data_IF_298181392392
#
_entry.id   IF_298181392392
#
_cell.length_a   1.000
_cell.length_b   1.000
_cell.length_c   1.000
_cell.angle_alpha   90.00
_cell.angle_beta   90.00
_cell.angle_gamma   90.00
#
_symmetry.space_group_name_H-M   'P 1'
#
loop_
_entity.id
_entity.type
_entity.pdbx_description
1 polymer ?
#
# COMPACT_ATOMS: atom_id res chain seq x y z
N UNK A 1 -5.60 -14.10 60.07
CA UNK A 1 -6.54 -14.38 59.14
C UNK A 1 -5.48 -14.31 57.78
N UNK A 2 -5.48 -15.04 56.93
CA UNK A 2 -4.70 -15.00 56.01
C UNK A 2 -5.51 -14.05 54.31
N UNK A 3 -5.14 -13.29 54.15
CA UNK A 3 -5.67 -11.94 53.03
C UNK A 3 -5.48 -13.05 51.97
N UNK A 4 -6.49 -13.95 51.39
CA UNK A 4 -6.16 -14.32 49.78
C UNK A 4 -6.40 -13.38 48.86
N UNK A 5 -4.85 -13.27 48.06
CA UNK A 5 -4.77 -12.62 47.19
C UNK A 5 -6.01 -13.14 45.71
N UNK A 6 -6.55 -12.05 45.51
CA UNK A 6 -7.67 -12.34 44.49
C UNK A 6 -6.50 -12.76 43.15
N UNK A 7 -6.76 -13.57 42.40
CA UNK A 7 -5.96 -14.05 41.19
C UNK A 7 -6.52 -12.79 40.45
N UNK A 8 -6.25 -12.12 39.44
CA UNK A 8 -6.63 -11.82 38.85
C UNK A 8 -7.03 -12.42 37.35
N UNK A 9 -8.01 -13.19 37.10
CA UNK A 9 -8.20 -13.99 36.17
C UNK A 9 -8.12 -12.73 34.52
N UNK A 10 -7.80 -13.70 33.87
CA UNK A 10 -6.90 -13.30 32.55
C UNK A 10 -7.98 -12.70 31.48
N UNK A 11 -8.39 -11.97 31.33
CA UNK A 11 -9.22 -11.31 29.95
C UNK A 11 -8.65 -11.49 29.09
N UNK A 12 -8.14 -12.83 28.56
CA UNK A 12 -6.86 -12.97 27.35
C UNK A 12 -7.99 -14.19 26.33
N UNK A 13 -9.16 -14.55 26.53
CA UNK A 13 -9.74 -15.35 25.80
C UNK A 13 -10.14 -14.52 24.39
N UNK A 14 -10.62 -13.06 24.45
CA UNK A 14 -11.74 -12.60 23.63
C UNK A 14 -11.21 -12.04 22.35
N UNK A 15 -9.81 -11.92 22.69
CA UNK A 15 -8.41 -11.00 21.67
C UNK A 15 -8.38 -11.49 20.21
N UNK A 16 -8.23 -12.98 20.40
CA UNK A 16 -8.02 -14.05 19.47
C UNK A 16 -8.72 -14.25 18.60
N UNK A 17 -10.37 -14.57 18.63
CA UNK A 17 -11.41 -14.47 17.86
C UNK A 17 -11.75 -13.41 17.17
N UNK A 18 -11.60 -12.19 17.56
CA UNK A 18 -11.57 -11.08 16.65
C UNK A 18 -10.49 -10.63 15.48
N UNK A 19 -9.13 -11.23 16.03
CA UNK A 19 -8.69 -10.93 14.85
C UNK A 19 -8.17 -12.04 14.02
N UNK A 20 -8.68 -13.23 14.21
CA UNK A 20 -8.78 -14.01 13.02
C UNK A 20 -9.93 -13.90 12.17
N UNK A 21 -10.99 -13.80 13.28
CA UNK A 21 -12.11 -13.07 11.93
C UNK A 21 -12.03 -12.07 11.28
N UNK A 22 -10.93 -10.89 11.56
CA UNK A 22 -10.67 -9.93 10.55
C UNK A 22 -9.09 -10.38 9.46
N UNK A 23 -8.72 -11.43 10.01
CA UNK A 23 -7.57 -12.39 9.14
C UNK A 23 -8.31 -12.70 8.28
N UNK A 24 -9.77 -13.21 8.42
CA UNK A 24 -10.20 -14.13 7.31
C UNK A 24 -10.93 -13.30 6.60
N UNK A 25 -11.42 -11.98 7.02
CA UNK A 25 -12.24 -11.20 6.13
C UNK A 25 -10.97 -10.79 5.15
N UNK A 26 -10.03 -10.50 5.01
CA UNK A 26 -8.64 -10.00 4.51
C UNK A 26 -8.48 -10.44 3.20
N UNK A 27 -8.59 -12.07 3.62
CA UNK A 27 -8.22 -13.41 3.21
C UNK A 27 -9.37 -13.24 1.45
N UNK A 28 -10.79 -13.12 2.83
CA UNK A 28 -11.65 -13.24 1.61
C UNK A 28 -11.77 -11.95 0.38
N UNK A 29 -11.65 -10.69 1.06
CA UNK A 29 -11.62 -9.75 0.21
C UNK A 29 -10.58 -9.28 -0.99
N UNK A 30 -9.41 -9.74 -0.29
CA UNK A 30 -8.35 -9.82 -1.21
C UNK A 30 -8.44 -11.33 -2.74
N UNK A 31 -9.36 -12.29 -2.28
CA UNK A 31 -9.77 -13.67 -3.22
C UNK A 31 -10.43 -12.70 -4.07
N UNK A 32 -11.89 -12.08 -3.53
CA UNK A 32 -12.69 -11.47 -4.16
C UNK A 32 -12.74 -10.26 -5.11
N UNK A 33 -11.32 -9.56 -4.74
CA UNK A 33 -10.60 -8.30 -5.86
C UNK A 33 -9.99 -9.26 -7.00
N UNK A 34 -9.01 -10.07 -6.57
CA UNK A 34 -8.17 -10.78 -7.62
C UNK A 34 -8.57 -11.70 -8.53
N UNK A 35 -10.19 -12.40 -7.78
CA UNK A 35 -10.44 -12.77 -8.69
C UNK A 35 -11.63 -12.24 -9.50
N UNK A 36 -12.10 -10.59 -9.17
CA UNK A 36 -13.16 -10.18 -9.64
C UNK A 36 -14.51 -10.54 -9.78
N UNK A 37 -14.72 -11.66 -8.57
CA UNK A 37 -15.83 -12.50 -8.24
C UNK A 37 -17.23 -11.53 -7.95
N UNK A 38 -18.15 -11.31 -9.08
CA UNK A 38 -19.12 -10.90 -8.94
C UNK A 38 -18.77 -9.28 -8.73
N UNK A 39 -20.09 -8.43 -8.67
CA UNK A 39 -20.02 -6.69 -8.20
C UNK A 39 -19.24 -6.25 -7.02
N UNK A 40 -19.35 -6.96 -5.90
CA UNK A 40 -18.05 -6.57 -4.94
C UNK A 40 -16.50 -6.99 -5.09
N UNK A 41 -16.44 -8.33 -5.63
CA UNK A 41 -14.52 -7.76 -6.12
C UNK A 41 -14.52 -7.43 -7.35
N UNK A 42 -15.65 -6.67 -8.18
CA UNK A 42 -15.00 -5.90 -9.54
C UNK A 42 -15.08 -4.41 -8.50
N UNK A 43 -15.50 -3.96 -7.78
CA UNK A 43 -15.64 -2.93 -6.71
C UNK A 43 -14.33 -2.60 -5.99
N UNK A 44 -13.99 -4.35 -5.72
CA UNK A 44 -12.77 -4.35 -4.98
C UNK A 44 -11.66 -3.57 -5.80
N UNK A 45 -11.14 -4.23 -6.75
CA UNK A 45 -10.37 -4.32 -7.73
C UNK A 45 -10.32 -2.86 -8.33
N UNK A 46 -11.54 -1.88 -8.69
CA UNK A 46 -11.67 -0.86 -9.29
C UNK A 46 -11.07 0.06 -8.05
N UNK A 47 -11.55 0.44 -7.31
CA UNK A 47 -10.95 0.56 -5.60
C UNK A 47 -9.28 0.30 -5.11
N UNK A 48 -8.95 -0.54 -5.62
CA UNK A 48 -7.60 -0.92 -5.57
C UNK A 48 -6.96 -0.30 -6.54
N UNK A 49 -6.96 -0.47 -8.34
CA UNK A 49 -6.54 0.11 -8.88
C UNK A 49 -6.91 1.86 -8.87
N UNK A 50 -8.08 2.04 -8.44
CA UNK A 50 -7.81 3.54 -8.55
C UNK A 50 -6.78 4.52 -7.28
N UNK A 51 -6.55 3.42 -6.41
CA UNK A 51 -5.23 3.60 -5.57
C UNK A 51 -4.18 3.68 -5.59
N UNK A 52 -3.77 2.48 -6.50
CA UNK A 52 -2.28 1.95 -6.78
C UNK A 52 -2.25 2.04 -8.45
N UNK A 53 -3.25 2.29 -8.94
CA UNK A 53 -2.97 2.36 -10.68
C UNK A 53 -2.84 0.62 -11.54
N UNK A 54 -1.69 0.60 -11.92
CA UNK A 54 -1.50 -0.82 -12.70
C UNK A 54 -1.09 -1.70 -11.67
N UNK A 55 -0.37 -1.27 -10.22
CA UNK A 55 -0.19 -2.27 -8.92
C UNK A 55 -1.09 -2.78 -8.69
N UNK A 56 -2.00 -2.47 -8.85
CA UNK A 56 -3.50 -3.25 -7.79
C UNK A 56 -3.59 -4.90 -7.50
N UNK A 57 -2.78 -5.44 -8.14
CA UNK A 57 -2.58 -6.81 -8.05
C UNK A 57 -1.56 -6.67 -6.55
N UNK A 58 -0.65 -5.68 -6.71
CA UNK A 58 0.29 -6.33 -5.37
C UNK A 58 -0.41 -5.73 -4.19
N UNK A 59 -1.00 -5.09 -4.47
CA UNK A 59 -1.83 -4.24 -2.94
C UNK A 59 -2.64 -5.50 -2.31
N UNK A 60 -3.68 -6.22 -3.54
CA UNK A 60 -4.32 -7.00 -2.70
C UNK A 60 -3.21 -8.38 -2.59
N UNK A 61 -2.13 -8.57 -3.06
CA UNK A 61 -1.58 -9.22 -2.53
C UNK A 61 -1.21 -9.18 -1.09
N UNK A 62 -0.36 -7.96 -0.73
CA UNK A 62 0.18 -7.52 0.66
C UNK A 62 -1.07 -7.69 1.49
N UNK A 63 -2.44 -7.43 1.46
CA UNK A 63 -3.72 -7.76 2.13
C UNK A 63 -4.02 -8.95 2.35
N UNK A 64 -3.78 -9.82 0.92
CA UNK A 64 -4.06 -11.17 0.99
C UNK A 64 -2.70 -11.84 2.13
N UNK A 65 -1.82 -11.46 2.11
CA UNK A 65 -0.91 -11.72 3.19
C UNK A 65 -0.64 -11.33 4.91
N UNK A 66 -1.48 -10.34 5.01
CA UNK A 66 -1.69 -9.86 6.16
C UNK A 66 -3.11 -10.69 6.55
N UNK A 67 -3.98 -10.91 5.97
CA UNK A 67 -4.80 -11.39 6.10
C UNK A 67 -4.33 -13.06 6.65
N UNK A 68 -3.32 -13.67 6.02
CA UNK A 68 -3.01 -14.98 6.54
C UNK A 68 -2.26 -14.73 7.55
N UNK A 69 -1.50 -13.98 7.97
CA UNK A 69 -0.71 -13.43 9.34
C UNK A 69 -1.35 -13.49 10.64
N UNK A 70 -2.66 -12.87 10.10
CA UNK A 70 -3.62 -12.34 11.43
C UNK A 70 -4.13 -13.59 12.09
N UNK A 71 -4.31 -14.60 10.69
CA UNK A 71 -5.38 -15.46 10.82
C UNK A 71 -4.77 -16.86 11.76
N UNK A 72 -3.18 -17.23 11.51
CA UNK A 72 -2.27 -17.99 11.90
C UNK A 72 -1.60 -17.38 13.31
N UNK A 73 -1.26 -16.31 13.06
CA UNK A 73 -0.25 -15.60 14.64
C UNK A 73 -1.50 -14.89 15.45
N UNK A 74 -2.68 -14.63 14.89
CA UNK A 74 -3.98 -14.24 16.04
C UNK A 74 -3.94 -12.90 16.89
N UNK A 75 -2.72 -12.72 16.68
CA UNK A 75 -2.00 -11.22 16.51
C UNK A 75 -2.26 -10.40 15.26
N UNK A 76 -2.20 -8.84 15.79
CA UNK A 76 -2.34 -7.34 14.58
C UNK A 76 -0.68 -7.31 14.44
N UNK A 77 -0.07 -7.18 13.24
CA UNK A 77 0.98 -7.18 12.66
C UNK A 77 1.76 -6.00 13.20
N UNK A 78 2.86 -5.93 13.43
CA UNK A 78 3.40 -4.79 13.96
C UNK A 78 3.20 -3.35 13.51
N UNK A 79 2.83 -2.28 12.56
CA UNK A 79 2.92 -2.18 11.51
C UNK A 79 4.00 -0.94 11.46
N UNK A 80 4.80 -0.63 12.42
CA UNK A 80 5.40 0.43 13.03
C UNK A 80 6.88 0.11 13.72
N UNK A 81 7.44 -0.91 12.40
CA UNK A 81 8.73 -1.29 12.20
C UNK A 81 9.08 -0.38 11.88
N UNK A 82 11.00 -0.50 11.78
CA UNK A 82 11.89 0.49 10.83
C UNK A 82 11.87 -0.66 9.24
N UNK A 83 11.59 -2.08 9.64
CA UNK A 83 11.73 -2.61 8.55
C UNK A 83 10.50 -2.10 7.25
N UNK A 84 9.33 -2.17 7.91
CA UNK A 84 8.06 -1.90 7.21
C UNK A 84 7.93 -1.08 6.88
N UNK A 85 8.83 0.36 7.47
CA UNK A 85 8.84 1.94 7.54
C UNK A 85 9.12 1.58 6.14
N UNK A 86 10.48 1.19 5.98
CA UNK A 86 11.45 0.60 4.72
C UNK A 86 10.98 0.40 3.47
N UNK A 87 9.87 -0.45 3.97
CA UNK A 87 8.76 -1.30 2.66
C UNK A 87 7.95 0.16 2.17
N UNK A 88 7.24 0.62 2.80
CA UNK A 88 6.50 2.26 2.44
C UNK A 88 6.98 2.90 2.01
N UNK A 89 7.99 3.18 2.30
CA UNK A 89 9.20 3.86 1.28
C UNK A 89 9.54 3.19 -0.13
N UNK A 90 9.61 2.19 -0.14
CA UNK A 90 9.60 1.29 -0.81
C UNK A 90 8.48 1.59 -2.44
N UNK A 91 7.71 0.96 -1.59
CA UNK A 91 6.39 1.07 -2.58
C UNK A 91 5.69 2.31 -2.87
N UNK A 92 5.97 3.54 -1.93
CA UNK A 92 6.07 4.96 -2.48
C UNK A 92 6.66 5.90 -3.53
N UNK A 93 7.87 4.96 -3.45
CA UNK A 93 9.07 5.30 -4.32
C UNK A 93 8.50 4.40 -5.87
N UNK A 94 8.03 3.62 -6.04
CA UNK A 94 7.86 2.38 -6.94
C UNK A 94 6.46 3.39 -8.01
N UNK A 95 5.52 3.30 -7.14
CA UNK A 95 4.34 4.33 -7.27
C UNK A 95 4.52 5.53 -8.05
N UNK A 96 5.38 6.31 -7.42
CA UNK A 96 5.92 7.46 -8.10
C UNK A 96 6.75 7.44 -9.63
N UNK A 97 7.64 6.54 -9.70
CA UNK A 97 8.18 5.89 -10.63
C UNK A 97 7.69 5.56 -11.61
N UNK A 98 6.38 4.84 -11.51
CA UNK A 98 5.44 4.13 -12.54
C UNK A 98 4.22 5.58 -12.74
N UNK A 99 4.25 6.25 -12.04
CA UNK A 99 3.56 7.74 -12.59
C UNK A 99 4.30 8.43 -13.24
N UNK A 100 5.33 8.92 -12.94
CA UNK A 100 6.29 9.55 -13.39
C UNK A 100 7.02 8.67 -15.14
N UNK A 101 6.76 7.65 -15.29
CA UNK A 101 6.37 7.23 -16.57
C UNK A 101 5.67 7.61 -17.39
N UNK A 102 4.40 7.41 -16.60
CA UNK A 102 2.81 7.92 -17.33
C UNK A 102 2.89 9.12 -17.57
N UNK A 103 3.38 10.19 -17.25
CA UNK A 103 3.30 11.76 -17.27
C UNK A 103 4.47 11.80 -18.35
N UNK A 104 5.63 11.19 -18.65
CA UNK A 104 6.41 11.28 -19.59
C UNK A 104 6.52 12.38 -21.16
N UNK A 105 5.67 11.83 -21.45
CA UNK A 105 5.30 12.43 -22.69
C UNK A 105 4.09 13.50 -22.80
N UNK A 106 3.94 13.72 -21.94
CA UNK A 106 2.21 14.42 -21.60
C UNK A 106 2.38 15.62 -21.32
N UNK A 107 3.66 16.46 -21.07
CA UNK A 107 3.54 17.76 -20.81
C UNK A 107 2.77 18.39 -19.62
N UNK A 108 2.00 17.31 -18.67
CA UNK A 108 1.50 18.02 -18.02
C UNK A 108 2.14 18.24 -16.45
N UNK A 109 1.49 19.51 -15.99
CA UNK A 109 2.10 20.51 -14.73
C UNK A 109 0.69 20.34 -13.46
N UNK A 110 1.83 20.12 -12.69
CA UNK A 110 1.10 20.07 -11.16
C UNK A 110 -0.44 19.44 -11.38
N UNK A 111 -1.59 20.08 -11.20
CA UNK A 111 -2.86 19.74 -10.88
C UNK A 111 -3.10 18.74 -11.98
N UNK A 112 -3.05 18.71 -13.36
CA UNK A 112 -3.64 18.35 -14.30
C UNK A 112 -2.85 16.89 -14.37
N UNK A 113 -1.86 16.99 -13.31
CA UNK A 113 -1.46 15.07 -13.63
C UNK A 113 -2.47 14.13 -12.74
N UNK A 114 -3.30 15.13 -11.78
CA UNK A 114 -3.79 14.45 -10.88
C UNK A 114 -5.27 14.16 -11.79
N UNK A 115 -5.60 15.22 -12.29
CA UNK A 115 -6.83 15.28 -13.40
C UNK A 115 -6.88 14.14 -14.29
N UNK A 116 -6.24 14.28 -14.81
CA UNK A 116 -5.35 13.44 -16.43
C UNK A 116 -5.73 11.93 -15.78
N UNK A 117 -5.04 11.48 -14.44
CA UNK A 117 -5.33 10.19 -13.87
C UNK A 117 -6.31 9.75 -13.48
N UNK A 118 -7.41 10.90 -13.28
CA UNK A 118 -9.27 11.31 -13.07
C UNK A 118 -9.41 10.62 -14.47
N UNK A 119 -9.38 11.05 -15.66
CA UNK A 119 -10.00 10.96 -16.58
C UNK A 119 -9.25 9.98 -17.04
N UNK A 120 -7.67 9.19 -17.08
CA UNK A 120 -7.48 8.10 -17.48
C UNK A 120 -8.46 6.77 -16.85
N UNK A 121 -8.26 6.87 -15.73
CA UNK A 121 -9.20 5.52 -14.99
C UNK A 121 -10.95 5.78 -15.43
N UNK A 122 -11.76 6.77 -15.17
CA UNK A 122 -13.12 7.01 -15.82
C UNK A 122 -12.85 6.39 -17.11
N UNK A 123 -12.26 7.17 -18.16
CA UNK A 123 -12.22 6.35 -19.48
C UNK A 123 -11.63 5.00 -19.44
N UNK A 124 -10.60 4.74 -19.25
CA UNK A 124 -9.69 3.26 -19.57
C UNK A 124 -10.75 2.57 -18.65
N UNK A 125 -11.47 1.26 -19.36
CA UNK A 125 -12.24 0.14 -18.93
C UNK A 125 -11.43 -0.88 -18.23
N UNK A 126 -10.32 -1.04 -18.77
CA UNK A 126 -8.96 -2.00 -18.79
C UNK A 126 -7.84 -1.59 -18.48
N UNK A 127 -7.10 -0.68 -19.15
CA UNK A 127 -5.68 -0.08 -18.90
C UNK A 127 -5.28 1.00 -18.63
N UNK A 128 -5.78 0.83 -17.17
CA UNK A 128 -5.20 1.73 -16.11
C UNK A 128 -3.90 1.93 -16.35
N UNK A 129 -2.97 3.42 -16.25
CA UNK A 129 -1.72 3.55 -16.55
C UNK A 129 -1.45 4.19 -15.53
N UNK A 130 0.08 4.14 -15.02
CA UNK A 130 0.48 4.60 -13.64
C UNK A 130 0.72 4.02 -12.21
N UNK A 131 0.82 4.99 -11.37
CA UNK A 131 0.98 4.36 -10.26
C UNK A 131 -0.87 4.65 -9.30
N UNK A 132 -1.68 4.86 -10.03
CA UNK A 132 -2.83 5.15 -9.21
C UNK A 132 -2.71 6.95 -9.08
N UNK A 133 -4.27 7.00 -8.16
CA UNK A 133 -4.37 8.37 -7.20
C UNK A 133 -3.09 8.73 -6.06
N UNK A 134 -2.39 7.42 -5.68
CA UNK A 134 -1.08 7.55 -4.59
C UNK A 134 -0.28 8.12 -5.71
N UNK A 135 0.18 7.25 -6.91
CA UNK A 135 1.51 7.77 -7.81
C UNK A 135 1.25 9.20 -7.97
N UNK A 136 -0.23 9.69 -8.40
CA UNK A 136 -0.02 10.66 -9.22
C UNK A 136 0.06 11.53 -8.17
N UNK A 137 -0.44 11.92 -6.69
CA UNK A 137 -0.09 13.05 -5.69
C UNK A 137 1.17 13.22 -5.20
N UNK A 138 1.95 11.83 -5.29
CA UNK A 138 3.41 12.11 -4.80
C UNK A 138 4.54 12.82 -6.28
N UNK A 139 3.83 12.38 -7.42
CA UNK A 139 4.26 13.17 -8.86
C UNK A 139 4.11 14.27 -9.02
N UNK A 140 2.87 14.63 -8.81
CA UNK A 140 2.21 15.78 -8.57
C UNK A 140 2.98 16.96 -7.51
N UNK A 141 3.87 16.62 -6.03
CA UNK A 141 4.14 17.43 -5.33
C UNK A 141 5.98 17.28 -6.01
N UNK A 142 6.25 16.14 -6.39
CA UNK A 142 7.52 16.11 -6.58
C UNK A 142 7.88 16.94 -8.36
N UNK A 143 6.79 17.23 -9.08
CA UNK A 143 7.15 18.02 -10.46
C UNK A 143 7.02 19.16 -10.10
N UNK A 144 6.38 19.88 -9.28
CA UNK A 144 5.79 20.66 -9.01
C UNK A 144 7.14 21.62 -7.86
N UNK A 145 7.77 20.52 -6.95
CA UNK A 145 8.83 21.39 -6.31
C UNK A 145 10.15 20.85 -7.15
N UNK A 146 10.32 20.01 -7.98
CA UNK A 146 11.59 20.09 -8.19
C UNK A 146 11.77 19.90 -9.96
N UNK A 147 10.62 20.11 -10.81
CA UNK A 147 10.86 19.70 -12.36
C UNK A 147 10.25 18.29 -12.07
N UNK A 148 10.02 17.68 -13.61
CA UNK A 148 10.58 16.52 -14.39
C UNK A 148 11.89 15.88 -13.66
N UNK A 149 12.56 16.22 -13.94
CA UNK A 149 14.11 15.67 -14.33
C UNK A 149 14.56 15.20 -12.64
N UNK A 150 14.31 16.70 -11.68
CA UNK A 150 15.02 16.61 -10.44
C UNK A 150 13.79 15.78 -9.55
N UNK A 151 12.48 15.46 -9.74
CA UNK A 151 11.25 14.64 -9.67
C UNK A 151 11.87 12.85 -9.58
N UNK A 152 12.63 12.78 -10.93
CA UNK A 152 13.30 11.50 -11.12
C UNK A 152 14.28 11.09 -10.15
N UNK A 153 15.26 12.12 -10.13
CA UNK A 153 16.40 11.58 -8.93
C UNK A 153 16.18 11.38 -7.74
N UNK A 154 14.95 12.57 -7.19
CA UNK A 154 14.39 11.78 -6.06
C UNK A 154 13.68 10.90 -5.85
N UNK A 155 12.80 10.67 -6.67
CA UNK A 155 12.24 8.69 -7.04
C UNK A 155 13.79 7.83 -7.19
N UNK A 156 14.66 7.60 -7.43
CA UNK A 156 15.68 7.02 -7.30
C UNK A 156 16.33 7.03 -6.14
N UNK A 157 16.46 7.78 -5.44
CA UNK A 157 16.90 8.34 -3.80
C UNK A 157 16.26 7.93 -3.10
N UNK A 158 14.48 7.98 -2.78
CA UNK A 158 13.41 7.43 -2.15
C UNK A 158 13.83 5.87 -2.25
N UNK A 159 14.03 5.32 -3.56
CA UNK A 159 14.25 3.74 -3.72
C UNK A 159 15.00 3.18 -2.97
N UNK A 160 16.23 3.77 -3.22
CA UNK A 160 17.22 3.23 -2.31
C UNK A 160 17.53 3.68 -0.93
N UNK A 161 17.11 4.74 -0.74
CA UNK A 161 16.84 4.91 1.19
C UNK A 161 16.06 3.91 1.02
N UNK A 162 14.86 3.62 0.71
CA UNK A 162 13.99 2.60 1.31
C UNK A 162 14.51 1.16 1.06
N UNK A 163 14.92 1.00 0.31
CA UNK A 163 15.82 -0.56 0.26
C UNK A 163 16.54 -0.72 1.45
N UNK A 164 17.55 0.45 1.50
CA UNK A 164 18.57 0.49 3.06
C UNK A 164 18.20 -0.06 4.32
N UNK A 165 16.80 1.01 4.24
CA UNK A 165 16.35 0.79 5.95
C UNK A 165 15.17 -0.50 5.77
N UNK A 166 14.72 -0.89 4.82
CA UNK A 166 13.88 -2.59 4.41
C UNK A 166 15.38 -3.47 4.89
N UNK A 167 16.04 -3.64 4.12
CA UNK A 167 17.26 -4.42 4.61
C UNK A 167 17.98 -4.25 6.49
N UNK A 168 18.42 -3.13 6.74
CA UNK A 168 18.59 -2.85 7.80
C UNK A 168 20.16 -3.03 8.16
N UNK A 169 20.49 -2.79 6.46
CA UNK A 169 21.95 -2.55 6.77
C UNK A 169 22.33 -1.16 6.80
N UNK A 170 22.68 -0.90 8.27
CA UNK A 170 23.19 0.46 8.44
C UNK A 170 24.63 0.95 7.49
N UNK A 171 24.95 1.88 6.63
CA UNK A 171 25.57 1.70 5.64
C UNK A 171 27.08 2.30 6.13
N UNK A 172 27.19 2.51 7.70
CA UNK A 172 27.89 2.87 8.50
C UNK A 172 28.33 1.41 9.59
N UNK A 173 27.67 0.73 9.27
CA UNK A 173 28.82 -0.56 9.87
C UNK A 173 29.34 -1.57 8.89
#
# INVERSE_FOLDING_TARGET
>A
MAKKKKKKETKKKNVGYYTELLGLFYIVLALLGIGQFGIFGRLITSFASFLVGTWYYVLLAIIFIIGIYMMVKREKPNYFTSKLLGLYVLIVAILLFSHLNYIKNTELKSFDIIMDTINNFMTSTYNIQGGGILGSVFAMLGVQLFAYEGTVIVAWTLLICGFVMFTGITIAD
#
